data_IF_130657816319
#
_entry.id   IF_130657816319
#
_cell.length_a   1.000
_cell.length_b   1.000
_cell.length_c   1.000
_cell.angle_alpha   90.00
_cell.angle_beta   90.00
_cell.angle_gamma   90.00
#
_symmetry.space_group_name_H-M   'P 1'
#
loop_
_entity.id
_entity.type
_entity.pdbx_description
1 polymer ?
#
# COMPACT_ATOMS: atom_id res chain seq x y z
N UNK A 1 -34.96 2.07 -6.84
CA UNK A 1 -34.17 1.74 -7.87
C UNK A 1 -32.91 1.79 -7.37
N UNK A 2 -32.00 1.10 -6.77
CA UNK A 2 -30.50 1.19 -6.15
C UNK A 2 -29.79 1.24 -7.56
N UNK A 3 -28.78 2.32 -7.70
CA UNK A 3 -28.00 2.78 -9.00
C UNK A 3 -27.34 1.64 -8.80
N UNK A 4 -27.27 1.04 -10.39
CA UNK A 4 -26.46 0.03 -10.59
C UNK A 4 -24.77 0.41 -10.29
N UNK A 5 -24.46 -0.33 -9.36
CA UNK A 5 -23.00 -0.30 -9.67
C UNK A 5 -22.39 -1.24 -10.63
N UNK A 6 -21.76 -0.10 -11.55
CA UNK A 6 -21.11 -0.27 -12.89
C UNK A 6 -19.80 -0.71 -12.38
N UNK A 7 -19.88 -2.12 -12.41
CA UNK A 7 -18.60 -2.57 -12.68
C UNK A 7 -17.54 -2.48 -13.18
N UNK A 8 -16.36 -1.88 -12.84
CA UNK A 8 -15.26 -1.81 -13.75
C UNK A 8 -14.65 -3.21 -14.06
N UNK A 9 -13.84 -3.02 -15.14
CA UNK A 9 -13.01 -3.79 -16.30
C UNK A 9 -12.09 -4.83 -15.14
N UNK A 10 -11.63 -3.94 -14.25
CA UNK A 10 -10.69 -4.88 -13.37
C UNK A 10 -11.81 -5.82 -11.93
N UNK A 11 -13.08 -5.42 -11.50
CA UNK A 11 -14.06 -5.99 -11.02
C UNK A 11 -14.86 -7.14 -12.05
N UNK A 12 -14.75 -7.05 -13.16
CA UNK A 12 -15.52 -8.05 -14.27
C UNK A 12 -14.24 -9.40 -14.05
N UNK A 13 -13.07 -9.07 -14.18
CA UNK A 13 -11.99 -9.62 -13.95
C UNK A 13 -11.58 -10.60 -13.26
N UNK A 14 -11.90 -9.58 -11.86
CA UNK A 14 -11.58 -10.47 -10.48
C UNK A 14 -12.01 -11.06 -10.50
N UNK A 15 -13.79 -11.26 -10.79
CA UNK A 15 -14.66 -11.62 -10.19
C UNK A 15 -14.77 -13.14 -10.98
N UNK A 16 -14.40 -12.95 -12.49
CA UNK A 16 -14.01 -13.85 -13.16
C UNK A 16 -12.92 -14.93 -13.37
N UNK A 17 -11.70 -14.44 -12.71
CA UNK A 17 -10.67 -15.05 -11.79
C UNK A 17 -11.12 -15.49 -10.75
N UNK A 18 -11.84 -15.44 -10.32
CA UNK A 18 -12.71 -16.08 -8.58
C UNK A 18 -13.35 -17.39 -9.08
N UNK A 19 -14.51 -16.72 -10.05
CA UNK A 19 -15.27 -18.01 -10.71
C UNK A 19 -14.52 -19.15 -10.89
N UNK A 20 -13.24 -19.18 -11.46
CA UNK A 20 -12.45 -20.01 -12.67
C UNK A 20 -11.53 -20.76 -11.21
N UNK A 21 -11.04 -19.95 -10.16
CA UNK A 21 -10.23 -20.81 -9.14
C UNK A 21 -11.44 -21.44 -7.90
N UNK A 22 -12.49 -21.04 -8.04
CA UNK A 22 -13.56 -22.25 -7.10
C UNK A 22 -14.28 -23.01 -7.57
N UNK A 23 -14.42 -22.46 -9.04
CA UNK A 23 -14.18 -24.43 -9.93
C UNK A 23 -13.53 -25.19 -9.89
N UNK A 24 -11.98 -24.76 -10.17
CA UNK A 24 -11.05 -25.37 -9.98
C UNK A 24 -10.65 -25.93 -8.27
N UNK A 25 -11.47 -25.80 -7.38
CA UNK A 25 -11.37 -25.95 -5.62
C UNK A 25 -9.98 -25.38 -5.29
N UNK A 26 -9.79 -24.23 -5.72
CA UNK A 26 -8.10 -24.16 -5.64
C UNK A 26 -6.65 -24.54 -6.05
N UNK A 27 -6.94 -25.61 -6.99
CA UNK A 27 -5.65 -26.64 -7.40
C UNK A 27 -4.82 -25.81 -7.47
N UNK A 28 -3.38 -26.29 -7.11
CA UNK A 28 -2.13 -25.69 -7.64
C UNK A 28 -1.86 -25.04 -8.82
N UNK A 29 -2.32 -25.76 -9.88
CA UNK A 29 -2.19 -25.38 -11.23
C UNK A 29 -3.17 -24.41 -11.36
N UNK A 30 -4.39 -24.17 -10.67
CA UNK A 30 -5.82 -22.99 -11.30
C UNK A 30 -4.79 -21.73 -10.43
N UNK A 31 -4.52 -22.18 -9.02
CA UNK A 31 -3.83 -20.48 -8.57
C UNK A 31 -2.31 -20.45 -9.45
N UNK A 32 -1.63 -21.16 -9.87
CA UNK A 32 -0.48 -20.61 -10.87
C UNK A 32 -1.05 -19.95 -11.98
N UNK A 33 -1.73 -20.55 -12.53
CA UNK A 33 -2.50 -19.90 -13.93
C UNK A 33 -3.00 -17.96 -13.35
N UNK A 34 -3.69 -18.46 -12.30
CA UNK A 34 -4.47 -16.81 -11.50
C UNK A 34 -3.15 -15.91 -11.59
N UNK A 35 -1.91 -16.33 -10.60
CA UNK A 35 -0.86 -15.53 -10.93
C UNK A 35 -0.04 -15.33 -11.41
N UNK A 36 -0.42 -16.11 -12.74
CA UNK A 36 0.68 -15.77 -13.94
C UNK A 36 -0.44 -14.65 -15.01
N UNK A 37 -2.03 -14.67 -14.81
CA UNK A 37 -1.98 -14.06 -15.29
C UNK A 37 -2.70 -12.70 -14.69
N UNK A 38 -2.92 -12.49 -13.40
CA UNK A 38 -2.36 -11.30 -12.59
C UNK A 38 -1.44 -10.31 -12.81
N UNK A 39 -0.19 -11.26 -13.36
CA UNK A 39 1.19 -10.59 -13.37
C UNK A 39 1.29 -10.19 -14.60
N UNK A 40 0.44 -11.09 -15.46
CA UNK A 40 0.59 -10.53 -16.84
C UNK A 40 -0.64 -9.05 -16.89
N UNK A 41 -1.54 -9.02 -16.73
CA UNK A 41 -2.56 -7.75 -16.02
C UNK A 41 -1.79 -6.35 -15.61
N UNK A 42 -0.91 -6.85 -14.73
CA UNK A 42 0.16 -5.64 -14.41
C UNK A 42 1.13 -5.44 -14.62
N UNK A 43 1.89 -6.23 -15.88
CA UNK A 43 2.87 -5.57 -17.28
C UNK A 43 1.76 -4.57 -18.23
N UNK A 44 0.52 -5.01 -18.41
CA UNK A 44 0.15 -4.31 -19.18
C UNK A 44 -0.06 -3.17 -19.20
N UNK A 45 -0.51 -2.89 -17.35
CA UNK A 45 -1.46 -1.46 -16.66
C UNK A 45 -0.30 -0.59 -16.69
N UNK A 46 0.94 -1.40 -16.41
CA UNK A 46 2.51 -0.53 -16.23
C UNK A 46 2.99 0.13 -17.72
N UNK A 47 2.85 -0.85 -18.19
CA UNK A 47 3.01 -0.59 -20.06
C UNK A 47 2.18 0.56 -20.51
N UNK A 48 1.22 0.44 -20.19
CA UNK A 48 0.02 1.56 -20.26
C UNK A 48 -0.06 2.73 -19.28
N UNK A 49 0.40 3.12 -18.35
CA UNK A 49 0.68 3.77 -17.61
C UNK A 49 2.04 4.52 -17.15
N UNK A 50 3.27 5.03 -17.84
CA UNK A 50 4.34 4.85 -17.45
C UNK A 50 4.84 6.30 -16.63
N UNK A 51 3.84 7.50 -16.55
CA UNK A 51 3.66 8.32 -15.45
C UNK A 51 3.69 7.87 -14.52
N UNK A 52 2.56 7.18 -14.36
CA UNK A 52 1.94 6.67 -12.89
C UNK A 52 3.07 6.02 -12.19
N UNK A 53 3.85 4.81 -12.99
CA UNK A 53 4.78 3.99 -12.81
C UNK A 53 5.85 4.99 -11.80
N UNK A 54 6.35 5.93 -12.94
CA UNK A 54 7.31 6.86 -12.45
C UNK A 54 7.38 7.46 -11.14
N UNK A 55 5.74 8.13 -10.97
CA UNK A 55 5.62 8.90 -9.72
C UNK A 55 5.25 7.64 -8.62
N UNK A 56 5.36 6.64 -8.56
CA UNK A 56 5.23 5.86 -7.77
C UNK A 56 7.28 5.30 -7.65
N UNK A 57 7.63 4.93 -8.22
CA UNK A 57 9.08 5.04 -8.01
C UNK A 57 9.56 6.02 -7.34
N UNK A 58 9.49 7.34 -7.54
CA UNK A 58 9.69 8.63 -6.84
C UNK A 58 9.60 8.30 -5.61
N UNK A 59 7.92 8.43 -5.20
CA UNK A 59 7.95 8.18 -3.79
C UNK A 59 8.56 6.72 -3.14
N UNK A 60 8.54 5.74 -4.15
CA UNK A 60 9.41 4.95 -3.02
C UNK A 60 10.63 5.05 -2.77
N UNK A 61 11.44 5.62 -3.87
CA UNK A 61 12.65 5.94 -3.47
C UNK A 61 12.82 7.04 -2.40
N UNK A 62 12.01 7.65 -2.28
CA UNK A 62 12.42 8.97 -1.36
C UNK A 62 12.28 8.78 -0.22
N UNK A 63 11.20 7.97 0.17
CA UNK A 63 10.50 7.07 1.43
C UNK A 63 12.29 5.82 2.29
N UNK A 64 12.61 5.63 0.78
CA UNK A 64 13.92 4.74 1.02
C UNK A 64 14.92 5.22 1.58
N UNK A 65 15.22 6.39 1.00
CA UNK A 65 16.28 7.84 0.90
C UNK A 65 15.98 8.17 2.67
N UNK A 66 14.77 8.70 2.76
CA UNK A 66 14.71 8.91 4.16
C UNK A 66 14.82 8.00 5.14
N UNK A 67 14.19 6.79 5.07
CA UNK A 67 14.83 6.30 6.09
C UNK A 67 16.62 5.51 5.83
N UNK A 68 16.94 5.38 5.02
CA UNK A 68 18.67 5.55 5.21
C UNK A 68 19.16 6.61 5.47
N UNK A 69 18.75 8.20 5.53
CA UNK A 69 19.46 8.99 5.85
C UNK A 69 19.26 9.14 7.59
N UNK A 70 18.09 8.46 8.20
CA UNK A 70 17.99 8.34 9.50
C UNK A 70 18.60 7.17 10.19
N UNK A 71 18.92 6.08 9.14
CA UNK A 71 20.08 5.22 9.55
C UNK A 71 21.21 5.15 9.83
N UNK A 72 22.24 5.93 8.85
CA UNK A 72 23.08 7.13 8.81
C UNK A 72 23.36 7.98 9.52
N UNK A 73 22.51 8.64 9.95
CA UNK A 73 22.57 9.20 11.55
C UNK A 73 22.51 9.06 12.67
N UNK A 74 22.73 7.34 12.54
CA UNK A 74 22.80 6.94 14.07
C UNK A 74 21.66 6.84 14.72
N UNK A 75 20.36 7.19 14.05
CA UNK A 75 18.99 7.50 15.29
C UNK A 75 18.68 6.00 15.43
N UNK A 76 18.84 5.18 16.64
CA UNK A 76 18.09 3.95 17.05
C UNK A 76 16.60 5.06 16.64
N UNK A 77 15.49 3.41 16.30
CA UNK A 77 15.89 2.55 16.13
C UNK A 77 15.68 2.28 14.31
N UNK A 78 16.09 2.96 13.98
CA UNK A 78 16.55 3.26 12.36
C UNK A 78 17.35 2.40 11.72
N UNK A 79 18.37 2.18 12.85
CA UNK A 79 19.76 1.40 12.08
C UNK A 79 19.90 -0.40 12.17
N UNK A 80 18.96 -0.29 13.58
CA UNK A 80 19.02 -1.84 13.59
C UNK A 80 17.47 -2.46 13.43
N UNK A 81 16.15 -1.86 12.29
CA UNK A 81 15.72 -1.98 11.93
C UNK A 81 15.49 -1.97 10.71
N UNK A 82 16.75 -1.87 9.70
CA UNK A 82 17.10 -1.20 8.52
C UNK A 82 16.58 -2.61 7.42
N UNK A 83 16.82 -3.66 8.02
CA UNK A 83 16.29 -5.24 7.40
C UNK A 83 14.66 -4.96 7.23
N UNK A 84 14.17 -5.31 8.07
CA UNK A 84 12.80 -5.58 8.22
C UNK A 84 12.20 -4.18 7.93
N UNK A 85 12.64 -3.30 7.71
CA UNK A 85 12.06 -2.05 6.93
C UNK A 85 12.44 -2.46 5.37
N UNK A 86 13.70 -2.90 5.08
CA UNK A 86 13.84 -2.64 3.43
C UNK A 86 12.78 -4.44 2.92
N UNK A 87 12.54 -5.33 4.15
CA UNK A 87 11.32 -6.68 3.29
C UNK A 87 9.69 -5.89 3.37
N UNK A 88 9.90 -4.93 4.66
CA UNK A 88 8.58 -4.21 4.44
C UNK A 88 8.11 -3.37 3.33
N UNK A 89 9.20 -2.76 2.79
CA UNK A 89 9.18 -1.70 1.92
C UNK A 89 8.87 -2.45 0.17
N UNK A 90 9.83 -3.39 0.31
CA UNK A 90 9.75 -4.36 -1.14
C UNK A 90 8.48 -4.85 -1.06
N UNK A 91 7.88 -5.31 0.00
CA UNK A 91 6.61 -6.08 -0.35
C UNK A 91 5.21 -4.40 -0.53
N UNK A 92 5.67 -3.89 0.37
CA UNK A 92 4.83 -2.63 -0.19
C UNK A 92 4.93 -2.06 -1.53
N UNK A 93 5.91 -1.93 -2.35
CA UNK A 93 6.08 -2.04 -3.37
C UNK A 93 5.93 -2.74 -4.45
N UNK A 94 6.15 -4.30 -3.98
CA UNK A 94 5.80 -5.48 -5.02
C UNK A 94 3.62 -5.15 -5.62
N UNK A 95 3.01 -4.57 -3.94
CA UNK A 95 1.71 -4.43 -3.74
C UNK A 95 1.31 -3.53 -4.20
N UNK A 96 2.20 -2.41 -4.40
CA UNK A 96 1.76 -1.35 -4.68
C UNK A 96 1.92 -1.09 -6.65
N UNK A 97 3.19 -2.48 -7.20
CA UNK A 97 3.21 -2.12 -8.14
C UNK A 97 2.41 -2.91 -9.42
N UNK A 98 1.41 -4.07 -7.97
CA UNK A 98 0.67 -5.13 -8.80
C UNK A 98 -0.63 -4.66 -9.19
N UNK A 99 -1.04 -3.61 -8.05
CA UNK A 99 -1.82 -2.62 -8.01
C UNK A 99 -2.29 -1.46 -8.22
N UNK A 100 -1.17 -1.28 -9.64
CA UNK A 100 -1.23 -0.31 -10.35
C UNK A 100 -2.92 -0.06 -11.13
N UNK A 101 -3.39 -0.89 -11.86
CA UNK A 101 -4.59 -1.11 -12.02
C UNK A 101 -5.96 -0.17 -11.12
N UNK A 102 -5.70 -0.40 -9.96
CA UNK A 102 -6.22 0.41 -9.07
C UNK A 102 -5.88 1.63 -8.71
N UNK A 103 -5.43 1.92 -9.08
CA UNK A 103 -4.85 4.03 -9.13
C UNK A 103 -6.01 4.13 -9.91
N UNK A 104 -7.45 4.13 -9.87
CA UNK A 104 -8.75 4.55 -10.46
C UNK A 104 -9.49 5.38 -9.65
N UNK A 105 -9.90 6.40 -9.85
CA UNK A 105 -11.23 6.84 -9.52
C UNK A 105 -12.32 5.76 -9.25
N UNK A 106 -13.33 6.07 -9.04
CA UNK A 106 -14.74 5.13 -8.88
C UNK A 106 -15.45 5.25 -10.19
N UNK A 107 -15.17 6.33 -10.98
CA UNK A 107 -15.77 6.17 -12.23
C UNK A 107 -14.68 5.38 -12.93
N UNK A 108 -13.49 4.77 -12.82
CA UNK A 108 -12.36 4.23 -13.64
C UNK A 108 -11.77 4.67 -14.03
N UNK A 109 -11.95 6.58 -14.07
CA UNK A 109 -10.84 7.40 -14.64
C UNK A 109 -9.45 6.92 -13.62
N UNK A 110 -8.20 7.04 -14.64
CA UNK A 110 -6.82 6.82 -14.65
C UNK A 110 -6.58 8.33 -13.26
N UNK A 111 -5.80 7.80 -12.52
CA UNK A 111 -5.35 8.80 -10.82
C UNK A 111 -3.72 8.52 -10.85
N UNK A 112 -2.71 9.34 -10.51
CA UNK A 112 -1.62 9.22 -9.93
C UNK A 112 -1.99 9.43 -8.57
N UNK A 113 -1.01 8.68 -7.71
CA UNK A 113 -0.79 9.03 -6.36
C UNK A 113 -1.04 10.67 -5.78
N UNK A 114 -1.83 10.20 -5.08
CA UNK A 114 -1.93 11.99 -4.25
C UNK A 114 -1.02 12.21 -3.27
N UNK A 115 -1.68 13.21 -2.63
CA UNK A 115 -1.15 13.53 -1.05
C UNK A 115 -1.42 12.50 0.03
N UNK A 116 -2.99 12.18 -0.15
CA UNK A 116 -4.11 11.44 0.61
C UNK A 116 -2.89 9.75 0.75
N UNK A 117 -2.66 9.57 -0.16
CA UNK A 117 -1.69 8.08 -0.69
C UNK A 117 0.07 8.31 -0.01
N UNK A 118 0.63 9.61 -0.13
CA UNK A 118 1.61 9.41 0.85
C UNK A 118 1.38 9.04 2.14
N UNK A 119 0.43 10.10 2.61
CA UNK A 119 -0.38 9.78 4.44
C UNK A 119 -0.09 8.48 4.58
N UNK A 120 -0.75 7.79 3.61
CA UNK A 120 -1.24 6.08 3.92
C UNK A 120 0.29 5.30 3.95
N UNK A 121 1.04 5.72 3.25
CA UNK A 121 2.77 5.25 2.68
C UNK A 121 3.43 5.52 4.16
N UNK A 122 3.63 6.63 4.54
CA UNK A 122 4.10 7.03 5.93
C UNK A 122 3.76 6.32 6.89
N UNK A 123 2.97 5.96 7.02
CA UNK A 123 2.19 4.86 8.50
C UNK A 123 3.00 3.52 8.26
N UNK A 124 3.01 2.87 6.93
CA UNK A 124 3.47 1.83 6.47
C UNK A 124 4.74 1.92 6.82
N UNK A 125 5.81 3.15 6.03
CA UNK A 125 6.85 3.11 6.30
C UNK A 125 7.46 3.26 8.04
N UNK A 126 6.34 3.99 8.74
CA UNK A 126 6.88 4.11 10.48
C UNK A 126 6.50 2.71 11.26
N UNK A 127 5.71 1.67 10.68
CA UNK A 127 5.23 0.24 11.04
C UNK A 127 6.99 -0.08 11.74
N UNK A 128 8.30 -0.48 11.31
CA UNK A 128 9.20 -1.21 11.62
C UNK A 128 9.84 -0.45 12.68
N UNK A 129 9.84 1.21 12.72
CA UNK A 129 10.16 1.80 13.61
C UNK A 129 9.38 1.45 15.05
N UNK A 130 7.86 1.74 14.77
CA UNK A 130 6.96 1.65 16.02
C UNK A 130 7.24 -0.06 16.46
N UNK A 131 7.57 -0.93 15.87
CA UNK A 131 7.48 -2.05 16.37
C UNK A 131 9.12 -2.42 17.17
N UNK A 132 9.94 -1.41 17.10
CA UNK A 132 10.95 -1.79 18.19
C UNK A 132 10.89 -0.76 19.50
N UNK A 133 10.51 0.39 19.01
CA UNK A 133 10.75 1.71 20.00
C UNK A 133 9.23 2.39 19.62
N UNK A 134 7.88 2.04 20.10
CA UNK A 134 6.97 3.48 19.68
C UNK A 134 7.10 4.40 20.57
N UNK A 135 8.35 5.36 20.16
CA UNK A 135 8.70 7.25 20.93
C UNK A 135 6.86 7.72 20.38
N UNK A 136 6.70 8.43 21.71
CA UNK A 136 5.79 9.41 21.04
C UNK A 136 5.52 10.20 20.12
N UNK A 137 6.63 10.46 19.39
CA UNK A 137 6.67 11.46 18.50
C UNK A 137 6.29 10.33 16.92
N UNK A 138 6.52 8.92 16.99
CA UNK A 138 6.22 8.18 15.75
C UNK A 138 4.94 8.12 16.00
N UNK A 139 4.34 7.64 17.11
CA UNK A 139 2.99 7.69 17.42
C UNK A 139 2.03 9.16 16.64
N UNK A 140 2.71 10.22 17.26
CA UNK A 140 1.90 11.56 16.79
C UNK A 140 2.24 11.89 15.47
N UNK A 141 3.00 11.19 14.73
CA UNK A 141 3.49 11.43 13.57
C UNK A 141 2.39 10.41 12.52
N UNK A 142 2.13 9.03 12.99
CA UNK A 142 1.08 8.27 12.21
C UNK A 142 -0.38 8.60 12.55
N UNK A 143 -0.06 9.48 13.82
CA UNK A 143 -2.01 9.99 14.40
C UNK A 143 -1.99 11.24 13.49
N UNK A 144 -1.01 12.13 12.91
CA UNK A 144 -1.02 13.22 12.26
C UNK A 144 -1.61 12.81 11.07
N UNK A 145 -0.86 12.13 10.17
CA UNK A 145 -0.89 11.14 9.03
C UNK A 145 -1.91 10.85 8.62
N UNK A 146 -2.80 10.00 9.72
CA UNK A 146 -3.98 9.81 9.73
C UNK A 146 -5.09 10.92 9.27
N UNK A 147 -4.91 11.93 10.08
CA UNK A 147 -5.87 12.99 10.69
C UNK A 147 -6.05 14.09 8.76
N UNK A 148 -4.57 13.57 8.76
CA UNK A 148 -4.29 14.57 7.02
C UNK A 148 -4.79 13.89 6.21
N UNK A 149 -4.64 12.63 5.99
CA UNK A 149 -5.20 11.94 4.78
C UNK A 149 -6.75 11.90 4.40
N UNK A 150 -7.46 11.96 5.60
CA UNK A 150 -9.02 11.46 5.70
C UNK A 150 -9.41 13.28 5.16
N UNK A 151 -8.26 14.29 5.56
CA UNK A 151 -8.93 15.65 5.22
C UNK A 151 -8.22 15.70 3.74
N UNK A 152 -7.40 15.26 3.27
CA UNK A 152 -7.10 15.55 1.90
C UNK A 152 -7.85 14.71 0.84
N UNK A 153 -8.22 13.26 1.32
CA UNK A 153 -8.82 12.59 0.39
C UNK A 153 -10.41 13.09 0.28
N UNK A 154 -11.18 13.89 1.60
CA UNK A 154 -11.73 15.17 1.77
C UNK A 154 -11.93 15.96 0.14
N UNK A 155 -10.64 16.61 -0.10
CA UNK A 155 -10.24 17.74 -0.85
C UNK A 155 -9.98 17.22 -1.86
N UNK A 156 -9.85 16.15 -2.18
CA UNK A 156 -9.36 15.45 -4.04
C UNK A 156 -10.60 14.39 -4.04
N UNK A 157 -9.83 13.60 -5.09
CA UNK A 157 -10.82 12.25 -5.81
C UNK A 157 -10.54 11.35 -5.42
N UNK A 158 -11.02 10.25 -4.18
CA UNK A 158 -10.49 9.50 -3.89
C UNK A 158 -9.99 8.64 -4.73
N UNK A 159 -9.09 7.68 -4.28
CA UNK A 159 -8.68 6.33 -5.14
C UNK A 159 -8.93 5.19 -4.76
N UNK A 160 -9.62 3.96 -4.91
CA UNK A 160 -10.18 2.42 -4.86
C UNK A 160 -8.69 2.07 -3.71
N UNK A 161 -7.56 1.97 -4.48
CA UNK A 161 -6.14 2.03 -4.21
C UNK A 161 -6.00 2.51 -2.22
N UNK A 162 -6.35 3.80 -2.12
CA UNK A 162 -6.63 4.54 -0.98
C UNK A 162 -7.20 3.99 -0.07
N UNK A 163 -8.56 3.54 -0.16
CA UNK A 163 -9.64 3.32 0.17
C UNK A 163 -9.42 1.97 1.12
N UNK A 164 -8.72 0.83 0.03
CA UNK A 164 -8.62 -0.28 0.49
C UNK A 164 -7.21 -0.54 1.51
N UNK A 165 -6.21 0.40 0.97
CA UNK A 165 -4.87 0.13 1.85
C UNK A 165 -5.04 1.02 3.40
N UNK A 166 -5.72 1.86 3.33
CA UNK A 166 -6.03 2.84 4.89
C UNK A 166 -5.93 1.54 5.73
N UNK A 167 -6.86 1.23 6.11
CA UNK A 167 -7.56 -0.01 7.36
C UNK A 167 -6.73 -1.33 7.28
N UNK A 168 -5.80 -1.25 5.92
CA UNK A 168 -4.12 -2.36 6.04
C UNK A 168 -3.33 -1.74 6.76
N UNK A 169 -3.00 -0.31 6.43
CA UNK A 169 -2.11 0.45 6.69
C UNK A 169 -2.04 0.89 9.04
N UNK A 170 -2.78 0.60 8.53
CA UNK A 170 -3.37 1.23 10.30
C UNK A 170 -3.30 -0.05 10.65
N UNK A 171 -4.21 -1.26 10.17
CA UNK A 171 -3.94 -2.38 11.35
C UNK A 171 -2.29 -2.78 11.49
N UNK A 172 -1.74 -2.72 10.17
CA UNK A 172 0.04 -2.51 10.62
C UNK A 172 0.31 -2.06 11.15
N UNK A 173 0.30 -0.99 11.49
CA UNK A 173 1.09 -0.11 12.49
C UNK A 173 0.34 -0.35 13.86
N UNK A 174 -0.93 -0.07 14.39
CA UNK A 174 -1.23 -0.66 15.03
C UNK A 174 -0.69 -1.93 15.99
N UNK A 175 -0.72 -3.31 15.23
CA UNK A 175 0.24 -3.93 15.41
C UNK A 175 1.46 -4.12 15.88
N UNK A 176 2.12 -3.62 14.93
CA UNK A 176 3.65 -3.00 15.40
C UNK A 176 3.97 -2.35 16.66
N UNK A 177 2.84 -0.82 16.94
CA UNK A 177 2.86 -0.53 18.27
C UNK A 177 3.02 -1.09 19.56
N UNK A 178 1.58 -1.77 19.46
CA UNK A 178 1.34 -2.99 20.65
C UNK A 178 2.13 -4.05 20.92
N UNK A 179 3.25 -4.69 19.91
CA UNK A 179 4.12 -5.54 19.98
C UNK A 179 5.49 -4.71 20.63
N UNK A 180 5.46 -3.20 20.01
CA UNK A 180 6.96 -2.59 20.61
C UNK A 180 6.73 -2.30 21.90
N UNK A 181 4.95 -1.87 22.79
CA UNK A 181 5.02 -1.63 23.98
C UNK A 181 5.20 -3.09 25.04
N UNK A 182 4.27 -4.18 24.32
CA UNK A 182 4.81 -5.55 24.48
C UNK A 182 6.07 -5.84 25.26
N UNK A 183 6.63 -5.27 24.53
CA UNK A 183 8.61 -5.91 24.83
C UNK A 183 9.12 -4.99 25.90
N UNK A 184 8.59 -3.91 26.33
CA UNK A 184 8.70 -2.60 28.00
C UNK A 184 7.91 -2.69 28.38
N UNK A 185 7.09 -3.56 28.64
CA UNK A 185 6.47 -3.55 29.85
C UNK A 185 6.47 -5.39 30.61
#
# INVERSE_FOLDING_TARGET
MRPGITLTDGEIWAREQLTLLRTAQFAPRAVGRFLRESQRRANQQRAARPQTVHRMRTWMAAGAAAWVALALAQREPFRRRTPAFAASWALTWLMLDWHIGMLENDDGEPRNLAAADACTLLRVWLAPAAADTPQPWICALAFASDALDGRLARASVPTRLGRDLEGLADAAFAVAALRGARRRG
#
